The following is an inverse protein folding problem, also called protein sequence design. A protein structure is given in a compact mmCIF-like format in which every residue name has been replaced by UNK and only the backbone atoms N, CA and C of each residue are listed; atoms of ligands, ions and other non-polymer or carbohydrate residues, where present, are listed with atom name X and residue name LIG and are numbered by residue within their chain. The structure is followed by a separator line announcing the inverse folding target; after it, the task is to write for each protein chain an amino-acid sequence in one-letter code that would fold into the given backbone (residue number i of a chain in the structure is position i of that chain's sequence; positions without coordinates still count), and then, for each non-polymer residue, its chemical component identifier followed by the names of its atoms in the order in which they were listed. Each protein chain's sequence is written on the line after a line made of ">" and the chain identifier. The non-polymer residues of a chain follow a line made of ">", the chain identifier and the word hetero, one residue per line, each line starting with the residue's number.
data_IF_371852449918
#
_entry.id   IF_371852449918
#
_cell.length_a   1.000
_cell.length_b   1.000
_cell.length_c   1.000
_cell.angle_alpha   90.00
_cell.angle_beta   90.00
_cell.angle_gamma   90.00
#
_symmetry.space_group_name_H-M   'P 1'
#
loop_
_entity.id
_entity.type
_entity.pdbx_description
1 polymer ?
#
# COMPACT_ATOMS: atom_id res chain seq x y z
N UNK A 1 19.67 0.57 1.67
CA UNK A 1 19.28 1.28 0.62
C UNK A 1 20.45 2.49 -0.11
N UNK A 2 19.66 3.83 0.41
CA UNK A 2 20.49 4.96 0.88
C UNK A 2 21.69 5.29 0.53
N UNK A 3 22.74 4.65 0.50
CA UNK A 3 23.96 4.32 0.09
C UNK A 3 24.18 3.69 -0.86
N UNK A 4 23.46 3.07 -0.85
CA UNK A 4 23.63 1.57 -2.11
C UNK A 4 24.04 2.35 -3.40
N UNK A 5 25.00 2.36 -4.05
CA UNK A 5 25.79 2.65 -5.72
C UNK A 5 25.09 1.62 -7.00
N UNK A 6 24.59 0.57 -6.31
CA UNK A 6 23.81 0.02 -7.97
C UNK A 6 22.89 0.30 -8.11
N UNK A 7 22.72 0.54 -9.23
CA UNK A 7 21.50 0.95 -10.19
C UNK A 7 20.62 -0.07 -10.71
N UNK A 8 19.33 -0.13 -10.28
CA UNK A 8 18.09 -1.02 -10.48
C UNK A 8 16.87 -0.03 -11.82
N UNK A 9 17.05 -0.66 -12.86
CA UNK A 9 15.67 -0.28 -13.44
C UNK A 9 14.49 -0.47 -13.24
N UNK A 10 13.35 0.27 -13.39
CA UNK A 10 12.22 -0.05 -13.08
C UNK A 10 11.44 0.64 -14.00
N UNK A 11 10.08 -0.31 -13.61
CA UNK A 11 8.88 0.22 -14.76
C UNK A 11 7.56 0.73 -13.90
N UNK A 12 6.66 1.61 -14.15
CA UNK A 12 5.40 1.46 -13.69
C UNK A 12 4.37 1.00 -14.91
N UNK A 13 4.15 0.13 -14.94
CA UNK A 13 3.22 -0.77 -15.94
C UNK A 13 1.76 -0.43 -15.72
N UNK A 14 1.12 0.92 -16.26
CA UNK A 14 -0.04 1.37 -16.11
C UNK A 14 -0.89 0.85 -17.17
N UNK A 15 -2.11 0.74 -17.44
CA UNK A 15 -3.21 -0.48 -18.51
C UNK A 15 -2.67 0.76 -20.27
N UNK A 16 -2.52 1.86 -19.54
CA UNK A 16 -2.11 2.52 -21.10
C UNK A 16 -1.16 3.21 -21.78
N UNK A 17 -0.29 3.62 -20.14
CA UNK A 17 1.06 3.82 -20.65
C UNK A 17 2.08 3.03 -19.53
N UNK A 18 3.25 2.90 -20.18
CA UNK A 18 4.96 2.28 -19.19
C UNK A 18 5.19 3.86 -19.05
N UNK A 19 6.13 4.03 -17.89
CA UNK A 19 6.99 4.64 -17.30
C UNK A 19 8.32 4.28 -16.80
N UNK A 20 9.17 4.05 -17.53
CA UNK A 20 10.41 3.89 -17.50
C UNK A 20 11.41 4.92 -16.73
N UNK A 21 12.24 4.03 -15.39
CA UNK A 21 12.83 5.08 -14.87
C UNK A 21 14.44 4.43 -14.40
N UNK A 22 15.33 4.64 -13.37
CA UNK A 22 16.36 3.86 -13.04
C UNK A 22 16.74 4.72 -11.57
N UNK A 23 16.65 3.60 -10.89
CA UNK A 23 16.74 3.94 -9.42
C UNK A 23 18.59 3.69 -9.04
N UNK A 24 19.13 4.59 -8.01
CA UNK A 24 20.16 4.42 -7.09
C UNK A 24 20.02 5.22 -6.32
N UNK A 25 20.46 5.03 -4.96
CA UNK A 25 20.20 5.23 -3.53
C UNK A 25 19.07 5.86 -3.46
N UNK A 26 17.64 5.12 -3.92
CA UNK A 26 16.66 4.92 -3.68
C UNK A 26 15.59 6.44 -4.41
N UNK A 27 16.71 7.04 -5.51
CA UNK A 27 16.25 8.03 -6.12
C UNK A 27 16.53 7.83 -7.65
N UNK A 28 15.86 8.42 -8.81
CA UNK A 28 15.74 8.50 -10.07
C UNK A 28 17.10 9.41 -10.23
N UNK A 29 17.59 8.53 -11.25
CA UNK A 29 18.72 8.94 -11.78
C UNK A 29 18.79 8.91 -13.45
N UNK A 30 17.72 8.91 -13.98
CA UNK A 30 17.36 9.54 -15.15
C UNK A 30 16.10 10.06 -15.61
N UNK A 31 15.78 11.06 -16.27
CA UNK A 31 14.41 11.55 -16.72
C UNK A 31 14.09 10.58 -17.20
N UNK A 32 12.29 10.34 -16.81
CA UNK A 32 11.28 9.11 -17.55
C UNK A 32 11.39 8.73 -18.47
N UNK A 33 11.36 7.76 -18.61
CA UNK A 33 10.76 7.47 -20.85
C UNK A 33 9.68 6.80 -20.89
N UNK A 34 8.72 7.29 -20.95
CA UNK A 34 7.28 7.67 -21.57
C UNK A 34 6.60 6.62 -22.43
N UNK A 35 6.14 5.51 -22.86
CA UNK A 35 5.27 4.64 -23.96
C UNK A 35 3.89 4.82 -23.44
N UNK A 36 3.33 4.38 -24.86
CA UNK A 36 2.19 3.83 -24.67
C UNK A 36 2.23 2.18 -24.32
N UNK A 37 1.13 1.49 -23.65
CA UNK A 37 1.55 -0.17 -23.02
C UNK A 37 0.90 -1.02 -24.18
N UNK A 38 0.74 -0.64 -25.21
CA UNK A 38 0.24 -1.40 -26.76
C UNK A 38 -0.69 -2.83 -25.88
N UNK A 39 -1.66 -2.68 -25.01
CA UNK A 39 -1.93 -3.34 -24.10
C UNK A 39 -3.07 -4.80 -24.50
N UNK A 40 -3.37 -4.49 -26.04
CA UNK A 40 -4.30 -5.42 -26.86
C UNK A 40 -3.35 -6.59 -27.96
N UNK A 41 -1.73 -6.12 -27.76
CA UNK A 41 -1.35 -7.19 -28.59
C UNK A 41 0.12 -7.11 -28.16
N UNK A 42 0.39 -8.06 -27.26
CA UNK A 42 1.23 -9.12 -26.65
C UNK A 42 2.62 -8.40 -27.28
N UNK A 43 2.99 -8.90 -28.77
CA UNK A 43 4.30 -8.60 -29.60
C UNK A 43 4.97 -7.33 -29.51
N UNK A 44 3.42 -6.25 -29.61
CA UNK A 44 3.81 -5.19 -29.15
C UNK A 44 4.19 -4.14 -28.04
N UNK A 45 3.39 -4.86 -26.62
CA UNK A 45 4.22 -4.49 -25.42
C UNK A 45 5.24 -4.99 -25.40
N UNK A 46 5.52 -6.39 -25.28
CA UNK A 46 6.91 -6.55 -25.17
C UNK A 46 8.15 -5.86 -25.46
N UNK A 47 7.49 -5.49 -27.24
CA UNK A 47 8.42 -5.02 -27.49
C UNK A 47 8.70 -3.31 -27.49
N UNK A 48 7.73 -2.46 -26.51
CA UNK A 48 7.41 -1.48 -25.98
C UNK A 48 8.46 -1.43 -24.57
N UNK A 49 7.98 -2.44 -24.01
CA UNK A 49 8.73 -2.46 -22.26
C UNK A 49 10.46 -2.76 -22.76
N UNK A 50 10.87 -3.39 -24.03
CA UNK A 50 12.66 -3.38 -24.20
C UNK A 50 12.75 -2.36 -24.56
N UNK A 51 12.03 -1.63 -25.61
CA UNK A 51 12.75 -0.41 -26.29
C UNK A 51 12.56 0.66 -25.25
N UNK A 52 11.53 0.55 -24.01
CA UNK A 52 11.55 1.62 -23.06
C UNK A 52 12.64 1.48 -22.32
N UNK A 53 13.40 0.36 -21.61
CA UNK A 53 14.26 -0.11 -20.79
C UNK A 53 15.79 0.29 -21.62
N UNK A 54 15.82 0.26 -22.71
CA UNK A 54 16.55 0.40 -23.61
C UNK A 54 17.22 1.76 -23.53
N UNK A 55 15.98 2.53 -23.65
CA UNK A 55 16.25 4.26 -24.06
C UNK A 55 16.39 4.84 -22.52
N UNK A 56 16.26 4.13 -21.80
CA UNK A 56 16.73 4.25 -19.77
C UNK A 56 18.39 3.65 -20.32
N UNK A 57 18.67 2.77 -20.06
CA UNK A 57 20.21 2.39 -20.93
C UNK A 57 20.97 3.27 -21.12
N UNK A 58 20.52 3.76 -22.53
CA UNK A 58 21.59 4.60 -23.24
C UNK A 58 21.79 6.27 -22.36
N UNK A 59 20.72 6.22 -21.37
CA UNK A 59 20.95 7.46 -20.51
C UNK A 59 22.05 7.55 -19.28
N UNK A 60 22.47 5.68 -19.23
CA UNK A 60 23.05 6.01 -17.42
C UNK A 60 24.74 5.96 -18.21
N UNK A 61 25.32 6.76 -17.51
CA UNK A 61 26.76 5.81 -17.55
C UNK A 61 27.39 4.79 -17.04
N UNK A 62 26.40 4.52 -16.05
CA UNK A 62 26.95 2.55 -15.35
C UNK A 62 25.85 2.10 -15.83
N UNK A 63 26.73 0.96 -15.70
CA UNK A 63 26.19 -0.45 -15.89
C UNK A 63 24.43 -0.60 -14.67
N UNK A 64 23.33 -0.96 -15.44
CA UNK A 64 22.65 -1.63 -14.06
C UNK A 64 22.37 -2.75 -13.33
N UNK A 65 22.11 -3.41 -12.23
CA UNK A 65 22.42 -4.70 -11.79
C UNK A 65 20.99 -5.74 -12.07
N UNK A 66 20.05 -4.89 -12.13
CA UNK A 66 19.16 -5.59 -12.52
C UNK A 66 17.75 -4.83 -13.00
N UNK A 67 16.78 -5.47 -13.23
CA UNK A 67 15.46 -4.55 -13.55
C UNK A 67 14.38 -5.33 -12.56
N UNK A 68 13.68 -4.13 -11.95
CA UNK A 68 13.07 -4.61 -10.86
C UNK A 68 11.87 -3.66 -11.63
N UNK A 69 9.72 -4.34 -11.02
CA UNK A 69 9.18 -3.37 -11.27
C UNK A 69 7.63 -4.05 -10.58
N UNK A 70 6.59 -2.84 -10.74
CA UNK A 70 5.42 -3.74 -10.59
C UNK A 70 4.30 -4.26 -11.90
N UNK A 71 4.28 -5.32 -11.45
CA UNK A 71 3.21 -5.38 -12.75
C UNK A 71 1.67 -5.79 -12.19
N UNK A 72 0.76 -5.71 -12.62
CA UNK A 72 -0.44 -5.89 -12.28
C UNK A 72 -0.87 -7.64 -12.18
N UNK A 73 -1.58 -8.09 -11.36
CA UNK A 73 -1.66 -9.28 -11.13
C UNK A 73 -3.35 -9.70 -11.04
N UNK A 74 -3.57 -11.05 -10.71
CA UNK A 74 -2.47 -12.24 -9.94
C UNK A 74 -1.62 -12.78 -11.11
N UNK A 75 -0.33 -12.94 -10.68
CA UNK A 75 0.59 -13.99 -11.80
C UNK A 75 1.56 -14.37 -10.62
N UNK A 76 2.33 -15.58 -11.11
CA UNK A 76 3.00 -16.49 -10.65
C UNK A 76 4.67 -15.26 -10.86
N UNK A 77 4.68 -14.59 -9.60
CA UNK A 77 5.88 -13.29 -9.11
C UNK A 77 7.20 -13.83 -9.27
N UNK A 78 7.13 -15.35 -8.71
CA UNK A 78 8.78 -15.98 -8.56
C UNK A 78 9.49 -15.65 -9.75
N UNK A 79 8.42 -16.62 -10.55
CA UNK A 79 8.78 -17.05 -11.85
C UNK A 79 8.78 -16.07 -13.08
N UNK A 80 7.87 -14.56 -12.52
CA UNK A 80 7.41 -14.07 -13.61
C UNK A 80 6.70 -14.24 -14.48
N UNK A 81 5.56 -15.14 -14.36
CA UNK A 81 4.34 -15.87 -15.36
C UNK A 81 3.65 -15.04 -15.03
N UNK A 82 3.43 -13.88 -15.99
CA UNK A 82 2.10 -13.43 -16.22
C UNK A 82 1.11 -13.91 -16.60
N UNK A 83 -0.28 -14.03 -16.18
CA UNK A 83 -1.72 -14.20 -16.49
C UNK A 83 -2.44 -13.36 -16.94
N UNK A 84 -3.70 -14.17 -16.99
CA UNK A 84 -4.91 -13.70 -17.35
C UNK A 84 -5.47 -12.40 -16.87
N UNK A 85 -5.26 -10.87 -17.35
CA UNK A 85 -4.93 -9.57 -17.15
C UNK A 85 -6.35 -9.02 -18.01
N UNK A 86 -6.95 -8.55 -16.92
CA UNK A 86 -7.92 -7.88 -17.36
C UNK A 86 -8.10 -6.60 -18.34
N UNK A 87 -7.00 -5.22 -17.85
CA UNK A 87 -6.47 -4.09 -18.09
C UNK A 87 -5.37 -4.12 -19.03
N UNK A 88 -4.41 -5.52 -19.31
CA UNK A 88 -3.77 -6.29 -20.51
C UNK A 88 -4.12 -7.67 -21.10
N UNK A 89 -5.36 -7.22 -21.89
CA UNK A 89 -5.75 -8.43 -22.49
C UNK A 89 -4.79 -9.09 -23.72
N UNK A 90 -3.92 -8.86 -24.20
CA UNK A 90 -2.74 -9.51 -24.54
C UNK A 90 -2.03 -10.74 -23.41
N UNK A 91 -2.49 -10.46 -22.26
CA UNK A 91 -1.43 -11.48 -21.39
C UNK A 91 -2.75 -12.65 -21.02
N UNK A 92 -2.43 -13.96 -22.17
CA UNK A 92 -3.33 -14.90 -21.84
C UNK A 92 -2.16 -16.07 -22.04
N UNK A 93 -2.93 -17.14 -20.86
CA UNK A 93 -1.92 -18.43 -20.92
C UNK A 93 -0.91 -18.20 -20.53
N UNK A 94 -0.28 -17.40 -19.76
CA UNK A 94 1.05 -17.29 -19.25
C UNK A 94 1.91 -16.86 -19.72
N UNK A 95 2.57 -15.70 -19.74
CA UNK A 95 3.87 -15.01 -20.17
C UNK A 95 4.31 -14.71 -19.51
N UNK A 96 6.14 -15.63 -19.98
CA UNK A 96 7.31 -15.84 -19.00
C UNK A 96 8.02 -13.97 -18.98
N UNK A 97 7.32 -13.40 -19.06
CA UNK A 97 7.77 -11.96 -19.05
C UNK A 97 9.06 -11.67 -18.34
N UNK A 98 9.19 -12.55 -17.04
CA UNK A 98 10.64 -12.15 -16.48
C UNK A 98 11.97 -13.07 -17.60
N UNK A 99 11.67 -14.37 -17.72
CA UNK A 99 13.10 -15.01 -18.47
C UNK A 99 12.96 -13.89 -20.18
N UNK A 100 11.98 -13.61 -20.60
CA UNK A 100 12.03 -12.78 -21.87
C UNK A 100 12.87 -11.37 -21.75
N UNK A 101 12.58 -10.74 -20.40
CA UNK A 101 13.16 -9.49 -20.24
C UNK A 101 15.00 -10.03 -20.13
N UNK A 102 15.08 -11.33 -19.07
CA UNK A 102 16.14 -11.59 -18.93
C UNK A 102 16.91 -11.81 -20.13
N UNK A 103 16.55 -12.78 -20.66
CA UNK A 103 17.42 -12.78 -22.55
C UNK A 103 17.60 -11.78 -22.96
N UNK A 104 16.76 -10.86 -23.15
CA UNK A 104 17.29 -9.52 -23.84
C UNK A 104 17.94 -8.56 -22.94
N UNK A 105 18.46 -8.60 -22.30
CA UNK A 105 19.32 -7.64 -21.55
C UNK A 105 20.44 -8.14 -20.73
N UNK A 106 20.63 -9.45 -20.36
CA UNK A 106 21.15 -10.36 -19.47
C UNK A 106 21.38 -9.07 -18.15
N UNK A 107 20.12 -9.35 -17.36
CA UNK A 107 20.34 -8.79 -16.31
C UNK A 107 19.16 -9.72 -15.16
N UNK A 108 19.10 -9.94 -14.08
CA UNK A 108 18.15 -10.14 -12.96
C UNK A 108 17.04 -9.34 -13.41
N UNK A 109 15.69 -9.95 -13.44
CA UNK A 109 14.72 -9.77 -13.66
C UNK A 109 14.00 -9.77 -12.55
N UNK A 110 13.27 -9.22 -11.81
CA UNK A 110 12.06 -9.18 -10.55
C UNK A 110 10.81 -8.30 -10.75
N UNK A 111 9.23 -9.20 -10.94
CA UNK A 111 8.40 -8.97 -11.19
C UNK A 111 7.45 -9.44 -9.61
N UNK A 112 6.90 -7.59 -8.79
CA UNK A 112 5.85 -8.25 -7.91
C UNK A 112 4.78 -7.44 -8.10
N UNK A 113 3.84 -7.81 -7.28
CA UNK A 113 2.03 -6.97 -7.30
C UNK A 113 2.66 -5.64 -6.99
N UNK A 114 1.93 -4.23 -7.18
CA UNK A 114 2.21 -2.79 -7.17
C UNK A 114 1.84 -3.13 -5.35
N UNK A 115 0.94 -3.21 -4.65
CA UNK A 115 0.36 -3.05 -3.52
C UNK A 115 1.85 -4.26 -2.13
N UNK A 116 2.73 -4.86 -2.77
CA UNK A 116 3.45 -5.92 -2.14
C UNK A 116 4.54 -4.26 -2.58
N UNK A 117 4.81 -3.76 -3.39
CA UNK A 117 5.78 -3.12 -3.99
C UNK A 117 5.65 -1.39 -3.19
N UNK A 118 4.37 -1.60 -3.12
CA UNK A 118 4.23 -0.04 -2.08
C UNK A 118 4.63 -0.41 -0.88
N UNK A 119 4.25 -1.55 -0.33
CA UNK A 119 4.00 -1.75 0.97
C UNK A 119 5.77 -1.97 1.66
N UNK A 120 6.57 -2.20 0.47
CA UNK A 120 7.90 -2.83 0.76
C UNK A 120 8.42 -1.18 0.66
N UNK A 121 8.07 -0.38 0.08
CA UNK A 121 8.86 1.14 -0.29
C UNK A 121 8.49 1.82 0.98
N UNK A 122 7.78 1.59 1.53
CA UNK A 122 7.11 2.22 2.90
C UNK A 122 7.55 1.65 4.07
N UNK A 123 7.70 0.48 3.78
CA UNK A 123 8.81 -0.35 5.18
C UNK A 123 10.11 -0.15 5.42
N UNK A 124 10.73 -0.03 3.87
CA UNK A 124 11.87 0.56 3.97
C UNK A 124 12.88 1.55 3.75
N UNK A 125 11.64 2.63 3.22
CA UNK A 125 12.30 4.32 2.72
C UNK A 125 10.92 4.96 3.23
N UNK A 126 9.65 4.74 3.21
CA UNK A 126 8.77 5.69 4.05
C UNK A 126 8.72 5.69 5.13
N UNK A 127 6.96 5.33 5.58
CA UNK A 127 6.98 6.01 7.34
C UNK A 127 7.46 5.31 8.43
N UNK A 128 7.47 3.60 8.31
CA UNK A 128 8.36 2.84 8.69
C UNK A 128 9.21 2.89 9.66
N UNK A 129 10.30 3.82 8.50
CA UNK A 129 11.80 4.38 9.47
C UNK A 129 11.70 5.53 10.11
N UNK A 130 10.71 6.27 9.80
CA UNK A 130 10.38 7.21 10.17
C UNK A 130 9.85 7.31 11.66
N UNK A 131 8.74 6.41 11.91
CA UNK A 131 8.21 6.48 12.76
C UNK A 131 9.41 6.20 13.88
N UNK A 132 10.24 4.37 13.58
CA UNK A 132 11.42 3.73 14.61
C UNK A 132 12.08 5.13 14.68
N UNK A 133 12.59 5.98 14.13
CA UNK A 133 13.39 7.03 14.38
C UNK A 133 12.75 8.58 15.50
N UNK A 134 11.16 8.78 15.20
CA UNK A 134 10.54 9.47 16.43
C UNK A 134 10.78 8.36 17.71
N UNK A 135 10.18 7.28 17.76
CA UNK A 135 10.22 6.77 19.10
C UNK A 135 11.61 6.62 19.79
N UNK A 136 12.99 6.33 18.96
CA UNK A 136 13.82 6.60 19.21
C UNK A 136 14.35 8.10 19.89
N UNK A 137 14.04 9.15 18.96
CA UNK A 137 14.42 10.73 19.24
C UNK A 137 13.65 11.24 21.00
N UNK A 138 12.06 9.91 21.23
CA UNK A 138 11.53 10.28 22.51
C UNK A 138 11.81 9.15 23.45
N UNK A 139 12.74 8.19 23.08
CA UNK A 139 13.66 7.79 24.01
C UNK A 139 12.85 6.38 24.45
N UNK A 140 11.72 5.98 23.74
CA UNK A 140 10.73 4.81 23.78
C UNK A 140 12.02 3.67 23.40
N UNK A 141 11.62 2.62 23.86
CA UNK A 141 12.48 1.35 23.88
C UNK A 141 11.63 0.61 22.55
N UNK A 142 10.32 0.87 21.99
CA UNK A 142 9.67 0.08 21.04
C UNK A 142 10.21 0.50 19.22
N UNK A 143 10.17 -0.63 18.87
CA UNK A 143 10.47 -0.86 17.60
C UNK A 143 9.09 -1.47 16.76
N UNK A 144 8.63 -0.91 15.59
CA UNK A 144 7.85 -1.66 14.69
C UNK A 144 9.02 -2.20 13.56
N UNK A 145 8.25 -3.70 12.78
CA UNK A 145 8.96 -4.29 12.19
C UNK A 145 8.39 -5.10 10.68
N UNK A 146 7.16 -4.89 11.42
CA UNK A 146 5.69 -5.49 10.52
C UNK A 146 5.13 -4.07 9.89
N UNK A 147 4.58 -3.98 8.71
CA UNK A 147 3.82 -3.05 7.91
C UNK A 147 2.75 -3.83 7.07
N UNK A 148 1.60 -3.09 6.85
CA UNK A 148 0.47 -3.60 5.94
C UNK A 148 0.36 -2.60 5.31
N UNK A 149 0.32 -2.34 4.42
CA UNK A 149 0.39 -1.38 2.93
C UNK A 149 -0.87 -1.12 2.35
N UNK A 150 -1.58 -0.09 1.87
CA UNK A 150 -3.01 -0.23 1.35
C UNK A 150 -3.04 0.83 0.66
N UNK A 151 -3.48 0.33 -0.52
CA UNK A 151 -3.70 1.46 -1.80
C UNK A 151 -5.22 1.75 -2.03
N UNK A 152 -5.55 2.52 -1.83
CA UNK A 152 -7.32 3.17 -2.18
C UNK A 152 -7.39 3.92 -3.75
N UNK A 153 -8.14 3.25 -4.62
CA UNK A 153 -7.39 4.15 -6.13
C UNK A 153 -8.87 3.05 -6.64
N UNK A 154 -8.22 3.19 -7.94
CA UNK A 154 -9.77 2.20 -8.98
C UNK A 154 -9.57 0.98 -8.27
N UNK A 155 -9.24 0.60 -7.94
CA UNK A 155 -8.93 -0.98 -6.69
C UNK A 155 -8.46 -0.67 -5.54
N UNK A 156 -9.22 -1.71 -4.71
CA UNK A 156 -8.14 -2.05 -3.22
C UNK A 156 -7.26 -2.89 -3.04
N UNK A 157 -6.00 -2.37 -3.24
CA UNK A 157 -4.95 -2.51 -3.06
C UNK A 157 -3.90 -3.07 -1.59
N UNK A 158 -3.92 -4.33 -1.46
CA UNK A 158 -2.80 -4.39 -0.19
C UNK A 158 -1.18 -5.03 -0.45
N UNK A 159 -0.33 -5.06 0.74
CA UNK A 159 0.79 -5.70 0.66
C UNK A 159 1.48 -5.86 2.00
N UNK A 160 2.12 -6.62 2.39
CA UNK A 160 2.40 -7.57 3.71
C UNK A 160 3.99 -7.71 3.85
N UNK A 161 4.83 -6.66 5.16
CA UNK A 161 5.92 -6.49 5.26
C UNK A 161 6.13 -7.14 7.07
N UNK A 162 6.79 -8.45 7.08
CA UNK A 162 6.63 -9.01 8.55
C UNK A 162 8.11 -9.12 8.23
N UNK A 163 8.79 -8.52 10.01
CA UNK A 163 10.22 -8.14 10.10
C UNK A 163 11.28 -7.73 9.00
N UNK A 164 10.51 -6.38 8.32
CA UNK A 164 11.33 -6.03 7.35
C UNK A 164 11.36 -6.88 6.11
N UNK A 165 11.17 -8.15 5.48
CA UNK A 165 10.61 -8.60 4.04
C UNK A 165 9.66 -8.67 3.76
N UNK A 166 9.56 -8.60 2.82
CA UNK A 166 7.97 -8.42 1.98
C UNK A 166 7.68 -10.06 2.23
N UNK A 167 6.33 -10.55 2.38
CA UNK A 167 5.20 -11.33 2.43
C UNK A 167 4.42 -12.09 1.33
N UNK A 168 4.72 -12.42 0.48
CA UNK A 168 3.68 -12.69 -1.08
C UNK A 168 3.21 -14.14 -0.84
N UNK A 169 3.44 -14.63 0.30
CA UNK A 169 2.54 -16.08 0.82
C UNK A 169 2.68 -17.16 -0.63
N UNK A 170 2.49 -18.66 -0.67
CA UNK A 170 3.52 -19.48 -1.30
C UNK A 170 2.51 -19.39 -3.01
N UNK A 171 1.67 -18.64 -2.98
CA UNK A 171 1.25 -18.80 -4.29
C UNK A 171 0.78 -16.94 -5.00
N UNK A 172 1.89 -15.91 -4.01
CA UNK A 172 2.31 -14.40 -4.07
C UNK A 172 0.26 -14.07 -4.23
N UNK A 173 -0.08 -14.65 -3.21
CA UNK A 173 -1.58 -14.32 -3.33
C UNK A 173 -1.79 -13.17 -2.00
N UNK A 174 -0.89 -13.20 -1.20
CA UNK A 174 -0.53 -12.69 0.16
C UNK A 174 -1.38 -11.17 -0.20
N UNK A 175 -2.34 -10.88 1.34
CA UNK A 175 -2.64 -9.17 0.85
C UNK A 175 -3.54 -8.88 -0.12
N UNK A 176 -4.51 -9.99 -0.49
CA UNK A 176 -5.57 -9.68 -1.67
C UNK A 176 -6.50 -9.13 -0.55
N UNK A 177 -5.96 -8.19 -0.34
CA UNK A 177 -6.96 -7.55 0.84
C UNK A 177 -8.58 -7.06 0.25
N UNK A 178 -8.32 -7.01 -1.09
CA UNK A 178 -9.88 -6.43 -1.78
C UNK A 178 -10.94 -7.69 -1.78
N UNK A 179 -10.92 -8.71 -1.38
CA UNK A 179 -11.25 -9.75 -1.25
C UNK A 179 -11.74 -9.79 0.24
N UNK A 180 -11.50 -9.10 1.26
CA UNK A 180 -11.88 -9.99 2.57
C UNK A 180 -13.13 -9.54 2.47
N UNK A 181 -14.49 -10.08 2.96
CA UNK A 181 -16.27 -9.87 3.63
C UNK A 181 -16.57 -8.63 4.15
N UNK A 182 -17.18 -7.95 3.71
CA UNK A 182 -17.73 -6.68 4.26
C UNK A 182 -18.77 -7.02 5.11
N UNK A 183 -18.28 -6.37 6.39
CA UNK A 183 -19.36 -7.42 8.02
C UNK A 183 -20.76 -6.14 7.66
N UNK A 184 -20.89 -5.07 6.99
CA UNK A 184 -22.05 -4.18 7.06
C UNK A 184 -22.51 -4.77 5.78
N UNK A 185 -22.06 -5.79 4.75
CA UNK A 185 -22.70 -5.99 3.47
C UNK A 185 -22.08 -7.44 3.25
N UNK A 186 -22.36 -8.42 3.17
CA UNK A 186 -22.12 -9.63 3.37
C UNK A 186 -22.31 -10.39 1.46
N UNK A 187 -22.76 -9.63 0.87
CA UNK A 187 -23.00 -9.57 -0.66
C UNK A 187 -22.14 -9.39 -1.48
N UNK A 188 -21.16 -8.15 -0.65
CA UNK A 188 -20.03 -7.83 -2.03
C UNK A 188 -18.67 -7.72 -0.82
N UNK A 189 -17.38 -7.67 -1.43
CA UNK A 189 -16.28 -7.57 -0.41
C UNK A 189 -15.34 -6.37 -0.67
N UNK A 190 -15.15 -6.00 0.40
CA UNK A 190 -13.97 -5.15 0.88
C UNK A 190 -14.01 -4.23 -0.42
N UNK A 191 -13.10 -4.24 -1.39
CA UNK A 191 -13.04 -3.15 -2.50
C UNK A 191 -14.75 -2.87 -3.46
N UNK A 192 -15.84 -3.29 -3.17
CA UNK A 192 -16.60 -3.18 -3.85
C UNK A 192 -17.52 -1.75 -2.50
N UNK A 193 -17.07 -1.48 -1.67
CA UNK A 193 -16.96 -0.46 -0.39
C UNK A 193 -15.77 0.33 -0.29
N UNK A 194 -14.92 -0.14 -0.69
CA UNK A 194 -13.33 0.89 -0.82
C UNK A 194 -12.59 1.39 -1.74
N UNK A 195 -13.13 1.56 -3.23
CA UNK A 195 -12.44 2.10 -3.95
C UNK A 195 -13.69 3.23 -4.79
N UNK A 196 -12.75 3.84 -5.94
CA UNK A 196 -13.41 4.76 -6.22
C UNK A 196 -14.51 4.75 -7.24
N UNK A 197 -14.99 3.43 -7.41
CA UNK A 197 -16.25 3.39 -7.64
C UNK A 197 -17.16 3.16 -6.89
N UNK A 198 -16.86 2.48 -5.98
CA UNK A 198 -17.89 2.44 -4.51
C UNK A 198 -17.96 3.91 -3.89
N UNK A 199 -17.34 4.87 -4.07
CA UNK A 199 -17.46 6.32 -3.44
C UNK A 199 -18.16 7.00 -4.45
N UNK A 200 -18.12 6.71 -5.74
CA UNK A 200 -19.10 7.17 -6.75
C UNK A 200 -20.29 6.80 -6.75
N UNK A 201 -20.59 5.15 -6.41
CA UNK A 201 -22.10 4.52 -6.28
C UNK A 201 -22.42 4.66 -5.11
N UNK A 202 -21.77 4.99 -4.16
CA UNK A 202 -22.89 5.53 -2.68
C UNK A 202 -23.20 6.68 -2.66
N UNK A 203 -22.50 7.51 -3.12
CA UNK A 203 -23.16 8.90 -3.09
C UNK A 203 -23.98 8.62 -4.03
N UNK A 204 -24.11 8.56 -5.53
CA UNK A 204 -24.93 8.37 -6.17
C UNK A 204 -26.41 8.30 -6.05
N UNK A 205 -26.32 6.63 -5.17
CA UNK A 205 -27.61 6.01 -4.28
C UNK A 205 -28.28 6.93 -3.40
N UNK A 206 -27.18 7.75 -2.47
CA UNK A 206 -27.79 8.48 -1.84
C UNK A 206 -28.01 10.04 -2.04
N UNK A 207 -27.62 10.37 -2.70
CA UNK A 207 -28.19 11.67 -3.36
C UNK A 207 -29.38 11.20 -4.54
N UNK A 208 -30.07 9.93 -4.76
CA UNK A 208 -30.06 10.23 -5.68
C UNK A 208 -30.60 10.21 -6.76
N UNK A 209 -29.30 10.42 -7.85
CA UNK A 209 -28.95 10.38 -9.01
C UNK A 209 -28.56 9.00 -9.63
N UNK A 210 -28.29 9.00 -10.94
CA UNK A 210 -28.24 8.07 -12.11
C UNK A 210 -26.75 7.61 -11.61
N UNK A 211 -26.37 6.36 -11.47
CA UNK A 211 -24.59 6.06 -12.10
C UNK A 211 -25.23 4.98 -12.98
N UNK A 212 -23.97 4.79 -13.60
CA UNK A 212 -23.01 5.47 -13.88
C UNK A 212 -23.20 7.11 -14.29
N UNK A 213 -22.13 7.72 -13.58
CA UNK A 213 -22.07 9.36 -14.23
C UNK A 213 -20.78 10.03 -14.04
N UNK A 214 -20.59 10.71 -14.70
CA UNK A 214 -18.85 11.81 -14.49
C UNK A 214 -17.91 11.71 -13.57
N UNK A 215 -19.02 11.99 -11.97
CA UNK A 215 -18.43 12.26 -11.17
C UNK A 215 -17.18 11.55 -10.23
N UNK A 216 -15.80 12.19 -10.23
CA UNK A 216 -15.30 11.53 -9.64
C UNK A 216 -14.84 11.38 -8.10
N UNK A 217 -14.32 10.65 -7.26
CA UNK A 217 -13.85 11.09 -5.79
C UNK A 217 -13.93 12.56 -5.51
N UNK A 218 -13.33 13.16 -6.18
CA UNK A 218 -12.62 14.26 -5.99
C UNK A 218 -13.48 15.44 -6.01
N UNK A 219 -14.53 15.32 -6.84
CA UNK A 219 -15.84 16.20 -7.33
C UNK A 219 -16.86 15.88 -5.67
N UNK A 220 -17.16 14.66 -5.48
CA UNK A 220 -17.67 14.23 -4.50
C UNK A 220 -16.93 14.61 -2.92
N UNK A 221 -15.61 15.23 -2.94
CA UNK A 221 -15.16 15.41 -1.85
C UNK A 221 -15.34 16.95 -2.03
N UNK A 222 -15.13 17.36 -2.88
CA UNK A 222 -15.15 19.10 -3.37
C UNK A 222 -16.89 19.67 -3.18
N UNK A 223 -17.68 18.47 -3.20
CA UNK A 223 -19.44 18.88 -2.82
C UNK A 223 -19.47 18.64 -1.02
N UNK A 224 -18.97 17.56 -0.66
CA UNK A 224 -18.24 17.54 1.01
C UNK A 224 -17.73 18.82 1.84
N UNK A 225 -16.85 18.89 0.97
CA UNK A 225 -16.34 20.79 1.62
C UNK A 225 -17.25 21.56 1.08
N UNK A 226 -18.09 21.63 0.37
CA UNK A 226 -18.45 23.18 -0.12
C UNK A 226 -18.27 23.69 -1.11
N UNK A 227 -16.70 23.31 -1.79
CA UNK A 227 -16.40 23.93 -2.79
C UNK A 227 -16.93 23.03 -4.40
N UNK A 228 -18.24 22.51 -4.51
CA UNK A 228 -18.54 22.31 -5.42
C UNK A 228 -20.26 22.02 -5.10
N UNK A 229 -21.32 22.55 -6.12
CA UNK A 229 -22.71 22.04 -5.70
C UNK A 229 -23.11 21.06 -6.20
N UNK A 230 -24.01 20.43 -4.51
CA UNK A 230 -24.69 18.91 -4.96
C UNK A 230 -25.33 18.08 -3.61
N UNK A 231 -25.10 17.40 -3.28
CA UNK A 231 -25.75 16.68 -1.95
C UNK A 231 -24.45 17.02 -0.87
N UNK A 232 -24.24 17.70 -0.17
CA UNK A 232 -23.30 17.42 0.88
C UNK A 232 -23.76 16.66 1.89
N UNK A 233 -24.34 16.01 2.42
CA UNK A 233 -25.01 15.32 3.38
C UNK A 233 -24.81 13.72 2.99
N UNK A 234 -25.21 13.20 1.21
CA UNK A 234 -24.64 12.04 1.10
C UNK A 234 -23.17 12.00 1.01
N UNK A 235 -22.52 13.29 0.06
CA UNK A 235 -20.94 13.21 -0.27
C UNK A 235 -20.44 12.96 1.08
N UNK A 236 -20.45 13.18 2.49
CA UNK A 236 -19.91 13.08 3.89
C UNK A 236 -20.58 11.35 4.24
N UNK A 237 -21.74 11.15 3.78
CA UNK A 237 -21.96 9.72 4.26
C UNK A 237 -21.22 8.48 3.69
N UNK A 238 -21.35 8.86 1.65
CA UNK A 238 -20.22 7.75 1.26
C UNK A 238 -19.20 7.94 1.92
N UNK A 239 -18.42 8.71 1.82
CA UNK A 239 -17.30 8.67 2.59
C UNK A 239 -17.31 8.06 3.81
N UNK A 240 -18.05 8.42 4.64
CA UNK A 240 -18.29 8.10 6.16
C UNK A 240 -18.15 5.95 5.58
N UNK A 241 -19.35 5.69 4.47
CA UNK A 241 -19.43 4.28 4.41
C UNK A 241 -18.16 3.49 4.17
N UNK A 242 -17.33 4.21 3.44
CA UNK A 242 -16.01 3.75 2.87
C UNK A 242 -15.26 3.92 3.86
N UNK A 243 -15.20 4.52 5.08
CA UNK A 243 -14.32 4.33 6.24
C UNK A 243 -14.63 3.33 7.29
N UNK A 244 -15.90 3.13 7.52
CA UNK A 244 -16.08 2.05 8.41
C UNK A 244 -16.03 0.67 7.65
N UNK A 245 -15.54 0.43 6.19
CA UNK A 245 -15.66 -0.85 5.86
C UNK A 245 -14.19 -0.98 5.54
N UNK A 246 -13.62 0.47 5.26
CA UNK A 246 -11.74 0.30 5.65
C UNK A 246 -11.20 0.11 6.90
N UNK A 247 -12.17 0.50 7.77
CA UNK A 247 -11.37 0.45 9.42
C UNK A 247 -12.28 -1.50 9.67
N UNK A 248 -12.79 -1.62 9.38
CA UNK A 248 -13.71 -2.94 9.48
C UNK A 248 -12.31 -4.10 8.71
N UNK A 249 -11.80 -3.55 7.67
CA UNK A 249 -10.49 -4.77 7.20
C UNK A 249 -9.76 -4.56 7.82
N UNK A 250 -9.11 -3.81 8.13
CA UNK A 250 -7.81 -2.82 8.97
C UNK A 250 -7.87 -3.93 10.07
N UNK A 251 -8.76 -3.72 11.04
CA UNK A 251 -9.13 -3.99 12.38
C UNK A 251 -8.79 -6.25 11.94
N UNK A 252 -9.52 -6.41 11.17
CA UNK A 252 -9.13 -7.93 10.53
C UNK A 252 -7.67 -8.07 10.64
N UNK A 253 -7.07 -7.29 9.55
CA UNK A 253 -5.76 -7.23 9.03
C UNK A 253 -4.55 -7.16 10.82
N UNK A 254 -4.92 -5.84 11.83
CA UNK A 254 -4.44 -6.00 12.60
C UNK A 254 -4.50 -7.01 13.86
N UNK A 255 -5.56 -7.55 13.65
CA UNK A 255 -5.56 -9.04 14.82
C UNK A 255 -4.54 -9.85 14.10
N UNK A 256 -4.82 -10.04 12.94
CA UNK A 256 -3.64 -11.31 12.28
C UNK A 256 -1.56 -11.03 12.10
N UNK A 257 -1.66 -9.37 11.67
CA UNK A 257 -0.18 -9.02 11.21
C UNK A 257 0.24 -8.41 12.56
N UNK A 258 -0.55 -7.47 13.09
CA UNK A 258 -0.12 -6.80 14.63
C UNK A 258 1.19 -6.04 14.14
N UNK A 259 0.67 -5.09 13.27
CA UNK A 259 2.32 -3.69 12.36
C UNK A 259 1.39 -2.46 12.06
N UNK A 260 2.04 -1.60 11.79
CA UNK A 260 2.12 -0.30 11.37
C UNK A 260 0.77 -0.07 9.95
N UNK A 261 0.30 0.38 9.96
CA UNK A 261 -0.72 0.78 8.66
C UNK A 261 -0.65 1.56 8.10
N UNK A 262 -0.01 1.69 6.48
CA UNK A 262 0.17 2.96 5.73
C UNK A 262 -0.89 2.83 4.66
N UNK A 263 -1.83 4.01 4.11
CA UNK A 263 -2.40 4.33 3.28
C UNK A 263 -2.13 5.30 2.14
N UNK A 264 -1.82 4.87 1.09
CA UNK A 264 -2.08 5.27 -0.10
C UNK A 264 -3.14 5.31 -0.96
N UNK A 265 -2.54 5.79 -2.55
CA UNK A 265 -3.48 6.08 -3.28
C UNK A 265 -4.41 7.30 -3.68
N UNK A 266 -5.47 7.45 -4.50
CA UNK A 266 -5.64 8.37 -5.23
C UNK A 266 -7.25 8.78 -4.06
N UNK A 267 -7.55 8.03 -3.28
CA UNK A 267 -8.26 8.20 -2.59
C UNK A 267 -8.06 9.21 -1.08
N UNK A 268 -6.68 8.72 -0.59
CA UNK A 268 -6.32 9.15 0.66
C UNK A 268 -6.35 11.18 0.84
N UNK A 269 -6.34 11.84 -0.18
CA UNK A 269 -6.70 13.17 -0.08
C UNK A 269 -8.24 13.87 0.35
N UNK A 270 -9.27 12.58 0.39
CA UNK A 270 -10.41 12.94 0.91
C UNK A 270 -10.43 12.46 2.72
N UNK A 271 -8.86 12.20 3.34
CA UNK A 271 -9.10 11.45 4.43
C UNK A 271 -9.59 11.91 5.67
N UNK A 272 -9.58 13.24 5.75
CA UNK A 272 -10.48 14.08 6.70
C UNK A 272 -12.12 13.68 6.79
N UNK A 273 -12.56 12.61 6.00
CA UNK A 273 -13.57 12.62 5.50
C UNK A 273 -14.38 11.30 5.83
N UNK A 274 -12.59 10.42 5.61
CA UNK A 274 -13.34 8.71 6.16
C UNK A 274 -12.93 8.11 7.10
N UNK A 275 -11.61 8.72 7.57
CA UNK A 275 -10.77 8.37 8.53
C UNK A 275 -11.63 8.38 10.17
N UNK A 276 -12.42 9.54 10.23
CA UNK A 276 -12.62 9.20 11.79
C UNK A 276 -13.77 8.13 11.59
N UNK A 277 -14.42 8.00 10.96
CA UNK A 277 -15.24 6.09 10.98
C UNK A 277 -14.27 5.08 10.55
N UNK A 278 -12.89 5.40 10.37
CA UNK A 278 -11.88 3.96 10.41
C UNK A 278 -11.99 3.96 11.70
N UNK A 279 -11.23 4.83 12.72
CA UNK A 279 -11.26 5.49 14.01
C UNK A 279 -12.15 4.62 14.96
N UNK A 280 -12.94 5.29 14.95
CA UNK A 280 -14.35 5.06 15.59
C UNK A 280 -14.44 3.41 14.83
N UNK A 281 -14.36 3.03 14.24
CA UNK A 281 -14.44 1.04 14.03
C UNK A 281 -13.29 0.60 14.92
N UNK A 282 -12.43 0.86 14.63
CA UNK A 282 -11.02 0.35 15.52
C UNK A 282 -11.24 0.07 16.92
N UNK A 283 -11.71 1.61 17.18
CA UNK A 283 -12.04 1.79 18.68
C UNK A 283 -13.46 0.91 18.98
N UNK A 284 -14.19 0.56 18.23
CA UNK A 284 -15.44 -0.30 18.98
C UNK A 284 -15.30 -1.64 19.58
N UNK A 285 -16.11 -2.27 20.38
CA UNK A 285 -16.52 -3.31 21.05
C UNK A 285 -17.18 -4.41 20.64
N UNK A 286 -16.91 -5.75 20.78
CA UNK A 286 -18.40 -6.24 21.01
C UNK A 286 -18.90 -6.77 22.11
N UNK A 287 -20.26 -6.94 22.05
CA UNK A 287 -20.86 -6.94 23.17
C UNK A 287 -21.70 -8.75 23.17
N UNK A 288 -20.81 -9.43 23.73
CA UNK A 288 -20.46 -11.37 24.02
C UNK A 288 -22.29 -11.14 24.62
N UNK A 289 -22.62 -12.34 24.66
CA UNK A 289 -24.25 -12.01 25.63
C UNK A 289 -23.90 -12.58 26.52
N UNK A 290 -23.31 -13.45 27.30
CA UNK A 290 -22.64 -13.97 28.39
C UNK A 290 -21.09 -13.35 29.18
N UNK A 291 -20.70 -12.14 28.48
CA UNK A 291 -19.40 -11.65 29.02
C UNK A 291 -19.51 -9.94 29.16
N UNK A 292 -18.18 -9.49 29.76
CA UNK A 292 -18.63 -7.82 29.61
C UNK A 292 -18.00 -7.63 27.99
N UNK A 293 -18.05 -6.39 28.07
CA UNK A 293 -17.71 -5.43 26.76
C UNK A 293 -16.56 -5.58 26.62
N UNK A 294 -15.67 -6.50 25.04
CA UNK A 294 -14.67 -6.74 24.62
C UNK A 294 -14.33 -5.38 23.45
N UNK A 295 -13.32 -4.99 23.68
CA UNK A 295 -12.47 -4.22 22.55
C UNK A 295 -12.53 -4.89 21.07
N UNK A 296 -12.40 -4.28 20.05
CA UNK A 296 -12.32 -4.67 19.01
C UNK A 296 -10.55 -5.44 18.71
N UNK A 297 -9.94 -4.59 19.72
CA UNK A 297 -8.34 -4.88 19.02
C UNK A 297 -7.78 -5.08 21.01
N UNK A 298 -6.80 -5.81 20.73
CA UNK A 298 -5.92 -5.10 21.86
C UNK A 298 -5.20 -4.58 22.21
N UNK A 299 -4.32 -4.00 20.61
CA UNK A 299 -4.04 -2.67 20.67
C UNK A 299 -4.77 -1.62 20.28
N UNK A 300 -4.06 -0.80 20.93
CA UNK A 300 -4.33 1.15 21.15
C UNK A 300 -4.13 1.51 19.55
N UNK A 301 -4.65 2.04 18.75
CA UNK A 301 -4.40 2.69 17.59
C UNK A 301 -4.74 3.97 17.50
N UNK A 302 -3.27 4.38 17.14
CA UNK A 302 -3.58 5.69 16.64
C UNK A 302 -3.40 6.38 15.32
N UNK A 303 -4.18 7.68 14.82
CA UNK A 303 -3.91 7.90 13.58
C UNK A 303 -2.61 9.23 13.16
N UNK A 304 -1.58 8.80 12.98
CA UNK A 304 -0.59 9.98 12.58
C UNK A 304 -0.67 11.07 12.00
N UNK A 305 -1.59 11.24 11.53
CA UNK A 305 -2.15 12.40 10.54
C UNK A 305 -2.75 13.41 11.76
N UNK A 306 -2.99 13.03 12.90
CA UNK A 306 -3.62 13.80 13.66
C UNK A 306 -1.97 14.21 15.00
N UNK A 307 -1.96 15.49 15.43
CA UNK A 307 -1.30 15.89 16.13
C UNK A 307 -1.01 14.99 17.83
N UNK A 308 -2.41 15.29 17.92
CA UNK A 308 -2.77 15.18 19.51
C UNK A 308 -2.39 13.01 19.30
N UNK A 309 -2.74 12.33 18.59
CA UNK A 309 -2.22 11.27 18.45
C UNK A 309 -0.69 10.69 18.11
N UNK A 310 -0.34 11.56 17.50
CA UNK A 310 1.17 11.57 17.46
C UNK A 310 1.78 11.90 18.42
N UNK A 311 1.52 12.85 19.53
CA UNK A 311 2.42 12.89 20.20
C UNK A 311 2.16 11.66 21.65
N UNK A 312 0.58 11.14 21.57
CA UNK A 312 0.69 10.22 22.40
C UNK A 312 0.90 8.76 22.45
N UNK A 313 1.28 8.74 20.79
CA UNK A 313 1.75 7.34 20.15
C UNK A 313 3.35 7.35 20.48
N UNK A 314 4.20 8.32 20.29
CA UNK A 314 5.15 8.47 20.02
C UNK A 314 5.88 8.22 21.98
N UNK A 315 5.34 8.97 22.87
CA UNK A 315 5.09 9.29 24.56
C UNK A 315 5.89 7.26 24.75
N UNK A 316 7.28 8.08 25.28
CA UNK A 316 7.54 6.59 26.20
C UNK A 316 6.50 6.55 27.14
N UNK A 317 6.23 5.22 27.23
CA UNK A 317 5.47 4.28 28.69
C UNK A 317 5.84 3.59 29.38
N UNK A 318 7.38 3.56 29.15
CA UNK A 318 8.37 2.34 29.30
C UNK A 318 8.39 2.95 31.26
N UNK A 319 8.45 1.75 31.81
CA UNK A 319 8.94 1.32 32.87
C UNK A 319 10.15 0.63 33.73
N UNK A 320 11.12 0.51 34.39
CA UNK A 320 11.66 -0.44 34.78
C UNK A 320 10.84 -1.36 35.77
N UNK A 321 11.22 -2.60 35.74
CA UNK A 321 10.64 -3.80 36.46
C UNK A 321 11.52 -4.51 37.21
N UNK A 322 11.88 -4.97 38.71
CA UNK A 322 13.10 -5.50 39.05
C UNK A 322 12.72 -6.85 38.93
N UNK A 323 14.03 -7.57 38.33
CA UNK A 323 13.68 -8.79 38.62
C UNK A 323 14.12 -9.64 39.96
N UNK A 324 13.08 -10.61 40.39
CA UNK A 324 13.11 -10.79 41.21
C UNK A 324 14.48 -11.86 41.93
N UNK A 325 15.22 -11.85 43.18
CA UNK A 325 16.14 -12.66 43.32
C UNK A 325 17.56 -11.73 43.15
N UNK A 326 17.69 -10.86 42.39
CA UNK A 326 18.26 -10.36 41.54
C UNK A 326 18.33 -8.45 41.93
N UNK A 327 19.86 -8.06 41.92
CA UNK A 327 19.95 -6.38 42.10
C UNK A 327 19.27 -5.59 40.35
N UNK A 328 19.02 -6.65 39.38
CA UNK A 328 18.76 -6.00 37.56
C UNK A 328 17.29 -5.61 37.29
N UNK A 329 16.92 -4.81 36.80
CA UNK A 329 15.84 -4.16 36.35
C UNK A 329 15.58 -4.83 34.48
N UNK A 330 14.38 -4.95 34.19
CA UNK A 330 14.19 -5.14 32.72
C UNK A 330 13.38 -3.69 32.52
N UNK A 331 13.34 -3.32 31.22
CA UNK A 331 12.70 -1.98 30.75
C UNK A 331 11.53 -2.74 30.39
N UNK A 332 9.97 -2.17 30.46
CA UNK A 332 8.77 -3.12 29.59
C UNK A 332 8.39 -1.65 29.84
N UNK A 333 7.72 -1.84 27.89
CA UNK A 333 6.67 -0.60 27.92
C UNK A 333 5.16 -1.61 27.87
N UNK A 334 4.00 -1.36 28.63
CA UNK A 334 2.75 -2.18 28.94
C UNK A 334 1.95 -1.44 28.11
N UNK A 335 2.31 -0.81 27.09
CA UNK A 335 1.03 -0.29 26.46
C UNK A 335 1.15 -0.76 24.84
N UNK A 336 0.26 -2.20 24.57
CA UNK A 336 0.50 -2.35 23.06
C UNK A 336 -0.48 -1.22 22.28
N UNK A 337 0.41 -0.78 21.47
CA UNK A 337 -0.09 0.22 20.36
C UNK A 337 0.27 0.22 19.26
N UNK A 338 -0.61 0.44 18.30
CA UNK A 338 -0.19 0.87 16.84
C UNK A 338 -0.64 1.68 15.81
N UNK A 339 -0.37 2.28 15.04
CA UNK A 339 -0.82 3.40 14.15
C UNK A 339 -0.95 3.36 12.56
N UNK A 340 -2.03 3.92 12.45
CA UNK A 340 -2.05 3.94 11.08
C UNK A 340 -1.69 5.76 10.35
N UNK A 341 -1.36 5.75 9.30
CA UNK A 341 -0.70 6.80 8.56
C UNK A 341 -1.03 6.82 7.21
N UNK A 342 -1.30 8.29 6.94
CA UNK A 342 -1.37 8.47 5.31
C UNK A 342 0.19 8.37 4.60
N UNK A 343 -0.02 8.06 3.61
CA UNK A 343 1.72 7.85 2.81
C UNK A 343 2.26 9.23 2.55
N UNK A 344 3.48 9.32 3.62
CA UNK A 344 4.29 10.80 3.10
C UNK A 344 4.77 10.88 1.30
N UNK A 345 5.50 10.05 1.18
CA UNK A 345 6.33 9.99 0.00
C UNK A 345 4.74 9.49 -1.25
N UNK A 346 3.90 8.98 -1.37
CA UNK A 346 3.01 8.69 -2.39
C UNK A 346 3.20 7.44 -3.19
N UNK A 347 2.17 6.50 -3.30
CA UNK A 347 1.90 5.47 -3.88
C UNK A 347 2.89 5.59 -4.92
N UNK A 348 3.04 6.03 -6.24
CA UNK A 348 3.89 5.71 -7.15
C UNK A 348 5.47 5.65 -7.03
N UNK A 349 5.66 6.71 -5.86
CA UNK A 349 7.17 6.75 -5.24
C UNK A 349 7.70 5.16 -4.66
N UNK A 350 6.85 5.50 -3.41
CA UNK A 350 6.67 3.46 -2.81
C UNK A 350 7.01 2.79 -3.64
N UNK A 351 6.49 2.82 -4.50
CA UNK A 351 6.11 1.35 -5.29
C UNK A 351 7.81 1.29 -5.93
N UNK A 352 8.05 2.85 -6.64
CA UNK A 352 9.56 2.27 -7.75
C UNK A 352 10.95 2.05 -6.61
N UNK A 353 10.31 2.73 -5.41
CA UNK A 353 11.34 2.40 -3.95
C UNK A 353 11.40 1.28 -3.90
N UNK A 354 10.51 0.00 -3.43
CA UNK A 354 10.18 -0.97 -2.96
C UNK A 354 10.30 -2.09 -4.28
N UNK A 355 10.60 -1.40 -5.42
CA UNK A 355 10.81 -2.21 -6.68
C UNK A 355 12.58 -2.45 -6.54
N UNK A 356 12.99 -1.20 -6.21
CA UNK A 356 14.45 -0.83 -6.36
C UNK A 356 15.06 -1.55 -4.93
N UNK A 357 14.51 -1.45 -3.31
CA UNK A 357 15.21 -2.37 -2.67
C UNK A 357 14.99 -3.82 -2.63
N UNK A 358 13.62 -4.28 -3.55
CA UNK A 358 13.78 -5.50 -3.49
C UNK A 358 14.62 -5.86 -4.53
N UNK A 359 15.25 -5.61 -5.38
CA UNK A 359 16.16 -6.06 -6.27
C UNK A 359 17.68 -6.20 -5.51
N UNK A 360 17.70 -5.15 -4.65
CA UNK A 360 19.05 -5.39 -3.62
C UNK A 360 18.89 -6.24 -2.78
N UNK A 361 17.67 -6.77 -2.22
CA UNK A 361 17.72 -7.43 -1.11
C UNK A 361 18.13 -9.00 -1.68
N UNK A 362 17.70 -8.97 -3.21
CA UNK A 362 17.28 -10.76 -4.05
C UNK A 362 18.88 -10.72 -4.39
N UNK A 363 19.80 -9.85 -4.56
CA UNK A 363 21.20 -9.54 -5.02
C UNK A 363 22.31 -9.92 -4.01
N UNK A 364 21.64 -9.29 -2.38
CA UNK A 364 23.03 -9.93 -1.70
C UNK A 364 23.71 -8.57 -1.21
#
# INVERSE_FOLDING_TARGET
>A
MYTDERIVLTLDAGGTNFVFSAIQKGKPVTEPVRKDANAHDLDRCIATIKVGFREVLEKLMQKPVAISFAFPGPADYPNGIIGDLNNLPAFRGGVPLKAILEHAFDLSVYINNDGDLYAYGEALGGILPEINQQLEAAGSPKRYHNLVGLTLGTGFGGGLVRNGELFIGDNSTAAEVWLFSNRYNTQVNAEDVVSTRAVQREYTDLAGIHYPNKLMPRDIFDIATNQQTGNRDAAIAAYRETGRALGDTIANLLTFVDGIVVIGGGITGARELYMPAVMEELASNYFPSNTAELPRLVQRVFNLDHEKDQEAFYKDYSKELPVPGTNQTVTYDPVPRLAIATSRIGASEAIALGAYAFALSELG
#
